data_IF_647357271468
#
_entry.id   IF_647357271468
#
_cell.length_a   1.000
_cell.length_b   1.000
_cell.length_c   1.000
_cell.angle_alpha   90.00
_cell.angle_beta   90.00
_cell.angle_gamma   90.00
#
_symmetry.space_group_name_H-M   'P 1'
#
loop_
_entity.id
_entity.type
_entity.pdbx_description
1 polymer ?
#
# COMPACT_ATOMS: atom_id res chain seq x y z
N UNK A 1 14.26 -0.27 16.71
CA UNK A 1 12.89 -0.45 16.62
C UNK A 1 12.42 -0.87 15.56
N UNK A 2 11.73 -2.04 15.38
CA UNK A 2 11.04 -2.72 14.52
C UNK A 2 10.14 -1.35 13.38
N UNK A 3 10.36 -1.34 12.50
CA UNK A 3 9.08 -0.38 11.70
C UNK A 3 8.09 -1.40 10.71
N UNK A 4 7.04 -0.61 10.03
CA UNK A 4 6.26 -1.13 9.05
C UNK A 4 7.09 -1.38 7.89
N UNK A 5 6.84 -2.64 7.02
CA UNK A 5 7.62 -2.88 5.82
C UNK A 5 6.72 -2.98 4.64
N UNK A 6 7.17 -1.20 3.37
CA UNK A 6 5.92 -1.79 2.31
C UNK A 6 7.13 -2.54 1.27
N UNK A 7 6.41 -3.26 1.01
CA UNK A 7 7.25 -3.57 -0.11
C UNK A 7 6.13 -3.11 -1.32
N UNK A 8 7.35 -2.41 -1.88
CA UNK A 8 7.02 -1.61 -3.31
C UNK A 8 7.71 -1.72 -4.62
N UNK A 9 6.91 -1.33 -5.95
CA UNK A 9 7.68 -1.23 -7.10
C UNK A 9 7.61 0.54 -7.65
N UNK A 10 9.03 0.72 -7.97
CA UNK A 10 8.98 2.32 -8.34
C UNK A 10 8.12 3.00 -9.13
N UNK A 11 7.87 1.58 -10.57
CA UNK A 11 6.84 2.05 -11.53
C UNK A 11 5.22 1.80 -10.99
N UNK A 12 5.08 1.30 -10.05
CA UNK A 12 3.72 0.04 -10.16
C UNK A 12 2.89 1.56 -9.67
N UNK A 13 1.84 1.90 -10.35
CA UNK A 13 1.08 3.10 -9.91
C UNK A 13 -0.09 2.76 -8.83
N UNK A 14 -0.20 1.56 -8.76
CA UNK A 14 -0.86 1.05 -6.82
C UNK A 14 0.20 1.13 -5.74
N UNK A 15 1.51 0.70 -5.95
CA UNK A 15 2.23 1.09 -4.96
C UNK A 15 2.64 2.74 -5.13
N UNK A 16 2.49 3.25 -6.02
CA UNK A 16 2.82 5.19 -5.81
C UNK A 16 1.70 5.82 -5.07
N UNK A 17 0.28 4.79 -5.48
CA UNK A 17 -0.77 5.59 -4.30
C UNK A 17 -0.85 5.18 -2.76
N UNK A 18 -0.24 3.63 -2.46
CA UNK A 18 0.01 3.47 -1.59
C UNK A 18 1.25 3.96 -0.59
N UNK A 19 2.15 4.72 -1.21
CA UNK A 19 3.70 5.31 -0.73
C UNK A 19 2.69 6.62 -0.71
N UNK A 20 2.40 7.41 -1.46
CA UNK A 20 1.39 8.33 -1.28
C UNK A 20 0.62 8.74 -0.08
N UNK A 21 -0.14 8.06 -0.14
CA UNK A 21 -1.32 7.64 1.57
C UNK A 21 -0.61 7.53 2.22
N UNK A 22 0.73 7.06 2.86
CA UNK A 22 1.36 6.83 3.74
C UNK A 22 2.09 8.37 4.31
N UNK A 23 2.64 8.50 3.20
CA UNK A 23 3.42 9.47 3.30
C UNK A 23 2.29 11.54 3.72
N UNK A 24 1.29 11.10 3.19
CA UNK A 24 0.25 12.45 3.96
C UNK A 24 -0.05 11.87 5.15
N UNK A 25 -0.19 10.90 5.35
CA UNK A 25 -0.81 10.67 6.69
C UNK A 25 0.45 10.79 7.69
N UNK A 26 1.60 10.52 7.64
CA UNK A 26 2.78 10.90 8.22
C UNK A 26 3.11 9.44 8.54
N UNK A 27 2.88 8.11 7.97
CA UNK A 27 3.14 6.83 8.61
C UNK A 27 4.66 6.61 8.64
N UNK A 28 5.16 6.64 9.24
CA UNK A 28 6.73 5.55 8.76
C UNK A 28 6.57 4.37 8.73
N UNK A 29 7.48 4.20 7.08
CA UNK A 29 7.85 2.47 6.43
C UNK A 29 8.66 2.69 6.20
N UNK A 30 9.63 1.25 6.01
CA UNK A 30 10.26 1.13 5.53
C UNK A 30 10.03 0.60 4.21
N UNK A 31 10.36 1.33 3.18
CA UNK A 31 10.01 0.72 1.65
C UNK A 31 11.38 -0.18 1.32
N UNK A 32 10.85 -1.39 0.64
CA UNK A 32 11.38 -2.51 0.58
C UNK A 32 11.29 -2.35 -1.59
N UNK A 33 12.20 -2.05 -2.37
CA UNK A 33 11.92 -2.29 -3.61
C UNK A 33 11.77 -3.85 -4.34
N UNK A 34 10.86 -4.00 -5.08
CA UNK A 34 11.06 -5.90 -5.35
C UNK A 34 10.77 -6.01 -6.69
N UNK A 35 11.98 -6.84 -7.41
CA UNK A 35 12.31 -6.50 -8.73
C UNK A 35 11.11 -7.88 -8.94
N UNK A 36 10.18 -7.01 -9.76
CA UNK A 36 9.19 -8.51 -10.29
C UNK A 36 9.73 -9.44 -11.12
N UNK A 37 10.62 -9.38 -11.76
CA UNK A 37 11.42 -11.04 -12.56
C UNK A 37 11.88 -11.46 -12.02
N UNK A 38 12.76 -11.09 -10.27
CA UNK A 38 13.36 -11.74 -9.48
C UNK A 38 12.88 -11.62 -8.20
N UNK A 39 11.69 -12.03 -8.11
CA UNK A 39 11.08 -11.82 -6.66
C UNK A 39 11.30 -12.33 -5.14
N UNK A 40 12.15 -11.86 -4.36
CA UNK A 40 12.52 -12.20 -3.19
C UNK A 40 11.77 -13.39 -2.43
N UNK A 41 12.84 -14.27 -2.01
CA UNK A 41 11.74 -15.86 -1.37
C UNK A 41 11.34 -15.22 0.03
N UNK A 42 11.47 -14.36 0.76
CA UNK A 42 10.57 -13.75 1.66
C UNK A 42 9.94 -13.29 1.59
N UNK A 43 9.21 -12.51 -0.14
CA UNK A 43 8.44 -11.50 -0.18
C UNK A 43 7.05 -12.88 -0.69
N UNK A 44 7.81 -14.00 -1.22
CA UNK A 44 6.54 -15.08 -1.89
C UNK A 44 6.05 -15.60 -0.40
N UNK A 45 6.87 -15.81 0.43
CA UNK A 45 6.48 -16.25 1.65
C UNK A 45 5.27 -15.23 2.46
N UNK A 46 5.37 -14.43 2.09
CA UNK A 46 4.81 -13.25 2.78
C UNK A 46 3.44 -13.27 2.26
N UNK A 47 3.15 -13.23 0.67
CA UNK A 47 2.31 -12.36 -0.37
C UNK A 47 1.69 -14.05 -0.58
N UNK A 48 0.16 -13.62 -0.16
CA UNK A 48 -0.56 -14.39 -1.34
C UNK A 48 -0.76 -14.30 -2.68
N UNK A 49 -0.68 -13.03 -2.78
CA UNK A 49 -1.14 -12.54 -4.41
C UNK A 49 0.08 -12.23 -5.40
N UNK A 50 1.31 -12.40 -4.79
CA UNK A 50 2.89 -12.27 -5.27
C UNK A 50 2.81 -10.87 -5.66
N UNK A 51 1.53 -10.02 -5.50
CA UNK A 51 1.64 -8.77 -6.04
C UNK A 51 2.15 -7.18 -5.21
N UNK A 52 2.55 -6.20 -5.87
CA UNK A 52 2.53 -5.33 -4.60
C UNK A 52 1.45 -3.82 -5.20
N UNK A 53 1.48 -3.13 -4.20
CA UNK A 53 1.86 -3.24 -3.20
C UNK A 53 1.54 -3.75 -1.75
N UNK A 54 2.29 -4.52 -1.06
CA UNK A 54 2.43 -5.35 0.18
C UNK A 54 3.03 -4.01 1.86
N UNK A 55 2.19 -4.54 2.45
CA UNK A 55 2.32 -3.75 3.69
C UNK A 55 2.32 -4.42 4.74
N UNK A 56 3.42 -5.21 5.68
CA UNK A 56 3.95 -6.23 6.45
C UNK A 56 3.82 -5.22 7.75
N UNK A 57 2.73 -5.18 8.78
CA UNK A 57 2.91 -4.57 9.91
C UNK A 57 3.84 -5.16 10.65
N UNK A 58 4.36 -4.77 12.29
CA UNK A 58 4.98 -4.81 12.87
C UNK A 58 4.45 -6.05 13.91
N UNK A 59 3.36 -6.00 13.82
CA UNK A 59 2.73 -7.39 14.41
C UNK A 59 2.18 -8.38 13.39
N UNK A 60 3.17 -8.41 12.34
CA UNK A 60 2.68 -9.38 11.09
C UNK A 60 1.63 -9.32 10.50
N UNK A 61 0.79 -8.55 10.53
CA UNK A 61 -0.56 -8.46 10.25
C UNK A 61 -0.05 -7.79 8.62
N UNK A 62 -0.40 -8.48 7.12
CA UNK A 62 0.09 -8.32 5.96
C UNK A 62 -1.09 -7.52 5.27
N UNK A 63 -1.43 -6.43 4.74
CA UNK A 63 -2.40 -5.93 4.19
C UNK A 63 -1.80 -5.90 2.29
N UNK A 64 -2.69 -6.68 1.80
CA UNK A 64 -2.14 -6.80 0.19
C UNK A 64 -2.62 -5.68 -0.90
N UNK A 65 -3.72 -4.99 -0.69
CA UNK A 65 -4.55 -4.14 -1.90
C UNK A 65 -3.80 -2.95 -1.32
N UNK A 66 -3.30 -2.05 -2.55
CA UNK A 66 -3.26 -0.15 -2.32
C UNK A 66 -4.52 0.05 -1.39
N UNK A 67 -5.50 -0.69 -1.84
CA UNK A 67 -6.68 -0.13 -1.49
C UNK A 67 -6.55 0.06 -0.10
N UNK A 68 -6.49 -1.31 0.28
CA UNK A 68 -6.70 -1.48 2.01
C UNK A 68 -5.63 -0.82 2.79
N UNK A 69 -4.00 -0.48 1.83
CA UNK A 69 -3.33 0.34 2.74
C UNK A 69 -3.70 1.52 2.58
N UNK A 70 -4.41 2.30 1.79
CA UNK A 70 -4.92 3.52 2.01
C UNK A 70 -5.80 3.62 3.05
N UNK A 71 -6.81 2.85 2.68
CA UNK A 71 -7.60 2.92 3.81
C UNK A 71 -7.15 2.71 5.24
N UNK A 72 -6.24 1.74 5.80
CA UNK A 72 -5.67 1.37 6.55
C UNK A 72 -4.63 2.84 6.87
N UNK A 73 -4.16 3.48 5.92
CA UNK A 73 -3.50 4.81 6.39
C UNK A 73 -4.02 5.66 7.08
N UNK A 74 -5.18 6.43 6.34
CA UNK A 74 -6.36 7.25 6.38
C UNK A 74 -6.69 7.14 8.07
N UNK A 75 -7.25 5.44 8.31
CA UNK A 75 -7.94 5.26 9.60
C UNK A 75 -6.77 5.68 11.18
N UNK A 76 -5.56 5.35 10.47
CA UNK A 76 -4.35 5.70 11.78
C UNK A 76 -4.09 7.03 11.72
N UNK A 77 -4.35 7.94 10.27
CA UNK A 77 -3.71 9.28 10.63
C UNK A 77 -4.47 10.36 11.69
N UNK A 78 -3.52 11.15 12.27
CA UNK A 78 -4.27 11.61 13.32
C UNK A 78 -4.67 13.05 12.53
N UNK A 79 -4.53 13.45 11.18
CA UNK A 79 -4.71 14.33 10.86
C UNK A 79 -6.79 14.50 10.68
N UNK A 80 -7.67 15.14 11.43
CA UNK A 80 -8.68 15.27 11.07
C UNK A 80 -9.24 15.90 9.57
N UNK A 81 -8.30 16.59 9.15
CA UNK A 81 -8.83 17.05 7.73
C UNK A 81 -8.58 15.96 6.87
N UNK A 82 -7.90 14.77 7.03
CA UNK A 82 -7.54 14.16 5.82
C UNK A 82 -8.76 12.75 5.92
N UNK A 83 -9.82 12.41 7.30
CA UNK A 83 -11.15 11.70 7.45
C UNK A 83 -12.37 12.56 6.48
N UNK A 84 -12.20 13.56 6.29
CA UNK A 84 -12.91 13.99 5.58
C UNK A 84 -12.83 13.93 4.32
N UNK A 85 -11.78 13.93 3.52
CA UNK A 85 -11.63 13.08 2.09
C UNK A 85 -11.79 11.94 1.99
N UNK A 86 -11.68 10.69 2.79
CA UNK A 86 -12.25 9.92 3.28
C UNK A 86 -12.62 8.94 2.19
N UNK A 87 -14.04 9.78 1.93
CA UNK A 87 -15.23 8.83 1.49
C UNK A 87 -14.82 9.60 -0.07
N UNK A 88 -14.50 10.75 -0.14
CA UNK A 88 -13.64 11.09 -1.96
C UNK A 88 -12.85 10.37 -2.64
N UNK A 89 -11.72 10.38 -1.18
CA UNK A 89 -10.72 9.12 -1.58
C UNK A 89 -10.98 7.39 -2.11
N UNK A 90 -11.63 7.31 -1.54
CA UNK A 90 -12.59 6.07 -1.33
C UNK A 90 -13.09 5.90 -2.74
N UNK A 91 -14.05 6.91 -3.16
CA UNK A 91 -14.99 6.80 -4.24
C UNK A 91 -14.16 6.95 -5.76
N UNK A 92 -12.84 7.47 -5.51
CA UNK A 92 -11.52 7.45 -6.66
C UNK A 92 -11.21 6.42 -6.79
N UNK A 93 -10.79 6.22 -5.83
CA UNK A 93 -10.46 5.03 -5.78
C UNK A 93 -10.29 3.22 -6.01
N UNK A 94 -12.21 3.52 -5.75
CA UNK A 94 -12.85 2.62 -6.59
C UNK A 94 -12.70 2.48 -8.17
N UNK A 95 -12.79 3.62 -8.44
CA UNK A 95 -12.65 3.95 -10.23
C UNK A 95 -11.60 3.41 -10.23
N UNK A 96 -10.10 3.62 -9.76
CA UNK A 96 -8.79 2.98 -10.38
C UNK A 96 -8.99 1.76 -10.30
N UNK A 97 -9.95 1.47 -9.54
CA UNK A 97 -9.93 -0.31 -9.30
C UNK A 97 -9.97 -1.04 -10.67
N UNK A 98 -11.19 -0.27 -11.57
CA UNK A 98 -11.30 -0.75 -13.06
C UNK A 98 -10.33 -1.45 -13.69
N UNK A 99 -9.32 -0.18 -13.44
CA UNK A 99 -8.11 0.26 -14.29
C UNK A 99 -6.63 -0.74 -14.08
N UNK A 100 -6.78 -1.73 -13.06
CA UNK A 100 -6.45 -3.17 -12.99
C UNK A 100 -6.47 -3.89 -14.12
N UNK A 101 -7.64 -3.98 -14.37
CA UNK A 101 -7.11 -5.34 -15.77
C UNK A 101 -7.39 -4.54 -17.14
N UNK A 102 -6.45 -2.99 -17.05
CA UNK A 102 -5.52 -2.60 -18.58
C UNK A 102 -4.23 -2.33 -18.08
N UNK A 103 -3.70 -2.77 -17.10
CA UNK A 103 -2.22 -2.02 -16.78
C UNK A 103 -1.80 -3.18 -16.86
N UNK A 104 -2.23 -4.52 -16.45
CA UNK A 104 -1.58 -5.75 -16.39
C UNK A 104 -1.21 -6.07 -17.94
#
# INVERSE_FOLDING_TARGET
>A
MRTDILYSFRRCPYAIRARWALLICEIKVEIREVDLKNKPLEFINISKTKTVPILVKTNKEVIEESLDIIIWALSESKKKKLKVFTRVWIILLHCLRFYKCYII
#
